data_IF_952210349993
#
_entry.id   IF_952210349993
#
_cell.length_a   1.000
_cell.length_b   1.000
_cell.length_c   1.000
_cell.angle_alpha   90.00
_cell.angle_beta   90.00
_cell.angle_gamma   90.00
#
_symmetry.space_group_name_H-M   'P 1'
#
loop_
_entity.id
_entity.type
_entity.pdbx_description
1 polymer ?
#
# COMPACT_ATOMS: atom_id res chain seq x y z
N UNK A 1 -31.57 -9.17 -5.90
CA UNK A 1 -30.45 -9.02 -4.26
C UNK A 1 -29.08 -9.85 -4.69
N UNK A 2 -29.26 -10.70 -5.27
CA UNK A 2 -28.18 -11.55 -5.81
C UNK A 2 -26.78 -10.73 -7.10
N UNK A 3 -27.16 -9.86 -7.45
CA UNK A 3 -26.64 -9.18 -8.62
C UNK A 3 -25.64 -7.99 -7.75
N UNK A 4 -26.09 -7.47 -6.96
CA UNK A 4 -25.94 -6.29 -5.80
C UNK A 4 -24.24 -6.50 -5.28
N UNK A 5 -24.46 -7.90 -4.81
CA UNK A 5 -23.63 -8.88 -3.80
C UNK A 5 -22.22 -8.92 -4.81
N UNK A 6 -22.24 -9.66 -5.97
CA UNK A 6 -20.97 -9.64 -6.59
C UNK A 6 -21.01 -8.32 -7.48
N UNK A 7 -21.51 -7.47 -7.90
CA UNK A 7 -21.12 -6.06 -8.49
C UNK A 7 -20.08 -5.85 -6.68
N UNK A 8 -20.31 -5.41 -5.75
CA UNK A 8 -19.72 -4.97 -4.61
C UNK A 8 -18.50 -6.18 -4.47
N UNK A 9 -18.59 -7.17 -5.11
CA UNK A 9 -17.22 -8.02 -4.37
C UNK A 9 -16.58 -7.73 -5.64
N UNK A 10 -16.92 -7.24 -6.65
CA UNK A 10 -15.65 -6.96 -7.97
C UNK A 10 -15.25 -5.53 -7.41
N UNK A 11 -15.79 -5.03 -7.39
CA UNK A 11 -15.24 -3.17 -6.96
C UNK A 11 -14.30 -3.28 -5.65
N UNK A 12 -14.44 -4.36 -4.76
CA UNK A 12 -13.68 -4.22 -3.52
C UNK A 12 -11.85 -4.86 -4.12
N UNK A 13 -12.59 -6.06 -4.82
CA UNK A 13 -10.66 -6.83 -5.55
C UNK A 13 -10.35 -5.51 -6.56
N UNK A 14 -11.36 -4.73 -7.05
CA UNK A 14 -10.64 -3.93 -8.32
C UNK A 14 -9.93 -2.92 -7.16
N UNK A 15 -10.27 -2.33 -6.50
CA UNK A 15 -9.81 -1.03 -4.99
C UNK A 15 -8.50 -1.70 -4.23
N UNK A 16 -8.74 -3.12 -4.03
CA UNK A 16 -7.73 -3.91 -3.03
C UNK A 16 -6.28 -3.97 -4.14
N UNK A 17 -6.92 -4.37 -5.46
CA UNK A 17 -5.62 -4.59 -6.50
C UNK A 17 -4.89 -3.70 -6.72
N UNK A 18 -5.91 -2.29 -7.10
CA UNK A 18 -5.28 -0.72 -7.34
C UNK A 18 -4.57 -0.31 -5.82
N UNK A 19 -4.69 -0.64 -5.19
CA UNK A 19 -4.18 0.26 -3.99
C UNK A 19 -2.71 -0.83 -3.45
N UNK A 20 -2.84 -2.04 -3.42
CA UNK A 20 -1.67 -3.21 -3.56
C UNK A 20 -0.29 -2.58 -4.62
N UNK A 21 -0.80 -2.49 -5.79
CA UNK A 21 -0.25 -2.12 -6.94
C UNK A 21 0.63 -0.29 -6.69
N UNK A 22 -0.50 0.57 -6.13
CA UNK A 22 0.23 1.30 -5.56
C UNK A 22 1.00 1.92 -4.59
N UNK A 23 1.03 0.98 -3.73
CA UNK A 23 1.83 0.47 -2.48
C UNK A 23 3.29 -0.23 -3.15
N UNK A 24 3.30 -0.61 -4.16
CA UNK A 24 4.85 -1.58 -4.56
C UNK A 24 5.14 -0.15 -5.55
N UNK A 25 4.31 0.40 -6.11
CA UNK A 25 4.88 1.50 -6.93
C UNK A 25 5.96 2.54 -5.97
N UNK A 26 5.28 2.83 -5.30
CA UNK A 26 5.92 3.67 -4.18
C UNK A 26 7.00 3.40 -3.19
N UNK A 27 6.99 1.88 -2.91
CA UNK A 27 8.13 1.22 -1.98
C UNK A 27 9.33 1.23 -3.30
N UNK A 28 9.20 0.96 -4.72
CA UNK A 28 10.23 1.44 -5.78
C UNK A 28 10.71 2.48 -6.24
N UNK A 29 9.90 3.58 -5.67
CA UNK A 29 10.13 5.04 -5.91
C UNK A 29 10.90 5.56 -4.75
N UNK A 30 10.38 5.19 -3.85
CA UNK A 30 12.11 4.97 -2.66
C UNK A 30 12.96 4.61 -2.83
N UNK A 31 12.77 3.27 -2.60
CA UNK A 31 14.15 2.70 -2.99
C UNK A 31 15.13 3.32 -4.34
N UNK A 32 14.35 3.50 -5.55
CA UNK A 32 15.07 4.67 -6.26
C UNK A 32 15.64 5.51 -6.13
N UNK A 33 14.83 6.79 -5.34
CA UNK A 33 15.45 7.98 -4.56
C UNK A 33 16.08 7.85 -4.05
N UNK A 34 16.15 7.08 -3.05
CA UNK A 34 17.69 6.67 -1.89
C UNK A 34 18.37 5.86 -2.50
N UNK A 35 18.70 5.19 -3.39
CA UNK A 35 19.55 4.59 -4.05
C UNK A 35 19.96 3.09 -2.76
N UNK A 36 19.08 2.79 -1.62
CA UNK A 36 19.74 1.98 -0.66
C UNK A 36 18.25 1.16 -0.64
N UNK A 37 18.45 0.14 -0.61
CA UNK A 37 17.89 -1.19 0.10
C UNK A 37 16.80 -1.24 1.31
N UNK A 38 15.86 -0.74 1.16
CA UNK A 38 15.18 -0.70 2.19
C UNK A 38 14.95 -1.79 3.25
N UNK A 39 14.81 -2.87 2.91
CA UNK A 39 15.11 -4.42 3.47
C UNK A 39 16.44 -4.33 4.09
N UNK A 40 17.58 -4.16 3.87
CA UNK A 40 18.62 -3.70 4.83
C UNK A 40 18.84 -3.14 5.56
N UNK A 41 17.85 -1.47 5.19
CA UNK A 41 18.03 -0.88 6.38
C UNK A 41 17.09 -1.53 7.11
N UNK A 42 15.95 -1.55 7.33
CA UNK A 42 14.80 -1.83 8.15
C UNK A 42 15.26 -2.99 9.21
N UNK A 43 15.79 -4.30 8.43
CA UNK A 43 16.56 -5.54 9.02
C UNK A 43 17.69 -5.73 9.91
N UNK A 44 18.95 -4.68 8.73
CA UNK A 44 20.05 -4.63 9.44
C UNK A 44 20.71 -3.45 9.88
N UNK A 45 20.13 -2.57 9.28
CA UNK A 45 20.65 -1.59 10.17
C UNK A 45 19.38 -0.90 10.93
N UNK A 46 18.51 -1.50 11.60
CA UNK A 46 17.61 -1.32 12.56
C UNK A 46 17.11 0.41 12.56
N UNK A 47 16.87 0.66 11.24
CA UNK A 47 16.24 2.54 10.86
C UNK A 47 14.76 2.19 11.59
N UNK A 48 14.44 2.32 12.63
CA UNK A 48 12.98 2.36 12.90
C UNK A 48 12.04 3.83 12.49
N UNK A 49 12.92 4.82 11.85
CA UNK A 49 12.22 6.03 11.21
C UNK A 49 11.97 5.36 9.96
N UNK A 50 12.34 5.08 9.21
CA UNK A 50 12.10 4.15 8.09
C UNK A 50 11.17 2.94 8.10
N UNK A 51 10.97 2.23 9.12
CA UNK A 51 9.32 1.90 9.17
C UNK A 51 8.49 2.03 9.34
N UNK A 52 8.61 3.39 10.06
CA UNK A 52 7.60 4.38 10.95
C UNK A 52 6.59 5.09 9.40
N UNK A 53 7.92 5.34 8.54
CA UNK A 53 7.27 5.91 6.87
C UNK A 53 7.13 4.70 6.38
N UNK A 54 7.26 3.68 6.17
CA UNK A 54 6.54 2.92 5.44
C UNK A 54 5.53 2.09 6.07
N UNK A 55 5.22 2.21 7.57
CA UNK A 55 4.01 1.79 8.24
C UNK A 55 2.91 2.96 7.42
N UNK A 56 3.22 4.07 8.00
CA UNK A 56 2.26 5.69 7.79
C UNK A 56 1.69 5.17 6.08
N UNK A 57 2.27 5.06 4.95
CA UNK A 57 2.31 4.82 3.80
C UNK A 57 1.08 3.88 4.10
N UNK A 58 1.02 2.62 4.13
CA UNK A 58 0.18 1.44 4.35
C UNK A 58 -0.93 1.94 5.06
N UNK A 59 -0.59 2.80 6.00
CA UNK A 59 -2.34 3.29 6.47
C UNK A 59 -3.12 4.37 5.22
N UNK A 60 -2.41 5.22 4.84
CA UNK A 60 -2.59 6.11 3.96
C UNK A 60 -3.22 5.44 2.87
N UNK A 61 -2.51 4.45 2.44
CA UNK A 61 -3.55 3.92 1.34
C UNK A 61 -4.43 2.97 1.53
N UNK A 62 -4.57 2.52 2.66
CA UNK A 62 -5.79 2.02 3.58
C UNK A 62 -7.24 2.83 3.19
N UNK A 63 -6.64 4.25 3.77
CA UNK A 63 -7.92 5.37 3.92
C UNK A 63 -8.34 5.82 2.95
N UNK A 64 -7.57 5.94 1.74
CA UNK A 64 -7.99 5.93 0.62
C UNK A 64 -8.70 4.89 -0.63
N UNK A 65 -7.98 3.99 -0.16
CA UNK A 65 -9.08 2.32 -0.95
C UNK A 65 -10.53 2.52 0.21
N UNK A 66 -10.69 3.19 1.40
CA UNK A 66 -11.86 3.14 2.64
C UNK A 66 -12.59 4.29 1.94
N UNK A 67 -11.89 5.10 1.07
CA UNK A 67 -12.58 6.57 0.86
C UNK A 67 -13.29 6.28 -0.41
N UNK A 68 -12.73 5.36 -1.26
CA UNK A 68 -13.16 4.86 -2.19
C UNK A 68 -14.64 4.01 -2.50
N UNK A 69 -14.86 3.41 -1.76
CA UNK A 69 -15.56 1.62 -1.26
C UNK A 69 -16.37 3.66 -0.42
N UNK A 70 -17.58 3.61 -1.20
CA UNK A 70 -18.82 4.48 -0.65
C UNK A 70 -19.87 3.45 -0.71
#
# INVERSE_FOLDING_TARGET
METFELSGLISALIYAGLGIAIFVLVLLLVEVATKYSINRKIAHDGNIALGIVLGSMIIAIAMIISSAIR
#
